data_IF_622171890622
#
_entry.id   IF_622171890622
#
_cell.length_a   1.000
_cell.length_b   1.000
_cell.length_c   1.000
_cell.angle_alpha   90.00
_cell.angle_beta   90.00
_cell.angle_gamma   90.00
#
_symmetry.space_group_name_H-M   'P 1'
#
loop_
_entity.id
_entity.type
_entity.pdbx_description
1 polymer ?
#
# COMPACT_ATOMS: atom_id res chain seq x y z
N UNK A 1 -12.65 -16.46 3.80
CA UNK A 1 -11.17 -17.16 3.24
C UNK A 1 -11.21 -16.12 2.24
N UNK A 2 -10.34 -14.89 2.35
CA UNK A 2 -9.81 -14.06 0.84
C UNK A 2 -8.27 -13.48 1.98
N UNK A 3 -7.46 -14.02 2.69
CA UNK A 3 -6.34 -13.63 3.33
C UNK A 3 -5.24 -13.41 1.87
N UNK A 4 -6.09 -14.51 0.98
CA UNK A 4 -4.73 -13.82 -0.71
C UNK A 4 -4.64 -12.23 -1.04
N UNK A 5 -5.62 -11.83 -0.28
CA UNK A 5 -5.67 -9.99 -1.00
C UNK A 5 -4.98 -8.82 -0.01
N UNK A 6 -3.56 -9.80 0.70
CA UNK A 6 -3.38 -8.55 1.52
C UNK A 6 -2.01 -8.24 1.26
N UNK A 7 -2.00 -6.92 1.49
CA UNK A 7 -0.71 -6.06 1.33
C UNK A 7 -0.21 -5.68 2.61
N UNK A 8 0.88 -5.87 2.51
CA UNK A 8 2.00 -5.01 3.19
C UNK A 8 3.04 -3.81 3.36
N UNK A 9 2.43 -2.83 4.04
CA UNK A 9 3.56 -1.34 3.95
C UNK A 9 4.76 -2.00 4.45
N UNK A 10 5.75 -1.81 3.32
CA UNK A 10 7.31 -1.77 3.54
C UNK A 10 7.83 -1.08 5.32
N UNK A 11 7.13 -0.16 5.37
CA UNK A 11 7.66 1.42 6.44
C UNK A 11 7.47 1.07 7.75
N UNK A 12 6.54 -0.26 7.62
CA UNK A 12 5.64 -0.15 8.46
C UNK A 12 4.89 -1.30 9.12
N UNK A 13 5.16 -2.54 8.20
CA UNK A 13 4.89 -3.73 8.14
C UNK A 13 3.51 -4.22 8.49
N UNK A 14 2.37 -3.30 8.28
CA UNK A 14 0.72 -3.35 8.49
C UNK A 14 0.24 -3.73 7.31
N UNK A 15 -0.78 -4.90 7.76
CA UNK A 15 -1.58 -5.42 6.46
C UNK A 15 -2.63 -4.60 6.45
N UNK A 16 -2.75 -4.59 4.99
CA UNK A 16 -3.98 -3.60 4.35
C UNK A 16 -4.63 -4.61 3.27
N UNK A 17 -6.15 -5.46 3.53
CA UNK A 17 -6.65 -5.62 2.22
C UNK A 17 -6.98 -4.61 0.91
N UNK A 18 -6.53 -5.14 -0.20
CA UNK A 18 -6.27 -4.49 -1.26
C UNK A 18 -7.37 -3.81 -1.54
N UNK A 19 -8.89 -4.10 -1.72
CA UNK A 19 -9.86 -4.09 -1.55
C UNK A 19 -10.70 -3.28 -0.24
N UNK A 20 -9.90 -2.62 0.78
CA UNK A 20 -10.41 -1.99 1.55
C UNK A 20 -9.49 -0.72 1.86
N UNK A 21 -8.54 -0.45 0.40
CA UNK A 21 -7.47 0.83 0.12
C UNK A 21 -8.86 1.84 -0.49
N UNK A 22 -8.31 2.76 -0.79
CA UNK A 22 -9.04 4.45 -1.19
C UNK A 22 -8.15 4.97 -2.30
N UNK A 23 -8.12 4.51 -3.59
CA UNK A 23 -8.92 3.61 -4.65
C UNK A 23 -8.15 2.47 -3.86
N UNK A 24 -9.82 1.18 -4.41
CA UNK A 24 -9.10 -0.46 -3.85
C UNK A 24 -8.79 -0.70 -5.13
N UNK A 25 -7.34 -1.38 -4.76
CA UNK A 25 -6.44 -2.16 -6.04
C UNK A 25 -7.21 -3.67 -6.19
N UNK A 26 -7.15 -3.97 -7.45
CA UNK A 26 -7.35 -5.29 -7.79
C UNK A 26 -6.40 -6.26 -8.23
N UNK A 27 -4.95 -5.97 -8.27
CA UNK A 27 -3.73 -5.95 -8.12
C UNK A 27 -2.52 -5.68 -7.25
N UNK A 28 -1.94 -6.60 -6.67
CA UNK A 28 -0.74 -6.35 -5.60
C UNK A 28 -0.06 -5.08 -6.77
N UNK A 29 0.49 -3.57 -6.69
CA UNK A 29 1.61 -2.91 -6.96
C UNK A 29 2.80 -3.43 -7.33
N UNK A 30 3.67 -3.32 -8.76
CA UNK A 30 5.09 -3.18 -8.77
C UNK A 30 5.62 -3.01 -7.89
N UNK A 31 6.69 -3.49 -7.15
CA UNK A 31 7.31 -3.18 -6.64
C UNK A 31 6.73 -3.11 -4.69
N UNK A 32 7.86 -1.39 -4.47
CA UNK A 32 7.07 -1.51 -3.30
C UNK A 32 5.77 -0.90 -2.86
N UNK A 33 5.49 -0.46 -1.75
CA UNK A 33 4.24 0.17 -1.40
C UNK A 33 4.34 0.59 0.30
N UNK A 34 3.98 2.19 -0.01
CA UNK A 34 3.94 2.44 1.56
C UNK A 34 2.28 2.62 1.78
N UNK A 35 1.80 2.08 2.80
CA UNK A 35 0.30 2.86 3.28
C UNK A 35 0.10 4.31 3.39
N UNK A 36 -1.84 4.95 3.22
CA UNK A 36 -1.99 5.89 3.55
C UNK A 36 -1.13 6.60 4.84
N UNK A 37 -0.84 6.09 5.84
CA UNK A 37 -0.54 6.74 7.08
C UNK A 37 1.24 7.06 7.16
N UNK A 38 1.85 6.15 6.32
CA UNK A 38 3.66 6.28 5.85
C UNK A 38 3.76 7.47 5.08
N UNK A 39 2.56 7.32 4.09
CA UNK A 39 2.74 8.06 3.02
C UNK A 39 2.51 9.70 3.46
N UNK A 40 1.61 9.89 4.35
CA UNK A 40 1.20 11.32 5.06
C UNK A 40 2.51 11.45 6.02
N UNK A 41 3.10 10.79 6.57
CA UNK A 41 4.00 11.22 7.72
C UNK A 41 5.59 11.34 7.01
N UNK A 42 5.67 10.45 5.94
CA UNK A 42 7.30 10.52 5.82
C UNK A 42 7.07 10.87 4.39
N UNK A 43 6.05 11.52 3.83
CA UNK A 43 6.42 12.28 2.66
C UNK A 43 7.35 11.60 1.24
N UNK A 44 8.17 12.33 1.16
CA UNK A 44 9.24 12.37 -0.13
C UNK A 44 10.15 11.05 0.52
N UNK A 45 10.10 10.14 1.88
CA UNK A 45 11.09 9.50 2.05
C UNK A 45 9.98 7.98 2.37
N UNK A 46 8.65 8.16 1.70
CA UNK A 46 7.99 6.81 1.72
C UNK A 46 8.36 6.13 0.70
N UNK A 47 8.65 4.26 0.73
CA UNK A 47 8.99 3.88 0.18
C UNK A 47 8.63 3.91 -1.58
N UNK A 48 7.10 4.17 -1.74
CA UNK A 48 6.35 4.15 -2.89
C UNK A 48 4.82 4.68 -2.74
N UNK A 49 4.62 5.77 -3.48
CA UNK A 49 3.39 5.64 -3.70
C UNK A 49 3.45 5.44 -4.91
N UNK A 50 2.36 4.34 -4.86
CA UNK A 50 1.97 4.34 -6.56
C UNK A 50 1.48 5.00 -7.46
N UNK A 51 2.46 5.79 -7.93
CA UNK A 51 2.37 6.75 -8.83
C UNK A 51 0.98 6.88 -9.95
N UNK A 52 0.30 8.06 -9.72
CA UNK A 52 -0.56 8.60 -10.34
C UNK A 52 -0.41 8.83 -11.64
N UNK A 53 0.33 7.50 -12.51
CA UNK A 53 0.26 7.29 -13.97
C UNK A 53 -0.92 6.99 -14.09
#
# INVERSE_FOLDING_TARGET
ENDDQLLFCDDCDRGYHMYCLSPPMSEPPEGSWSCHLCLRQLKEKASAYITLT
#
